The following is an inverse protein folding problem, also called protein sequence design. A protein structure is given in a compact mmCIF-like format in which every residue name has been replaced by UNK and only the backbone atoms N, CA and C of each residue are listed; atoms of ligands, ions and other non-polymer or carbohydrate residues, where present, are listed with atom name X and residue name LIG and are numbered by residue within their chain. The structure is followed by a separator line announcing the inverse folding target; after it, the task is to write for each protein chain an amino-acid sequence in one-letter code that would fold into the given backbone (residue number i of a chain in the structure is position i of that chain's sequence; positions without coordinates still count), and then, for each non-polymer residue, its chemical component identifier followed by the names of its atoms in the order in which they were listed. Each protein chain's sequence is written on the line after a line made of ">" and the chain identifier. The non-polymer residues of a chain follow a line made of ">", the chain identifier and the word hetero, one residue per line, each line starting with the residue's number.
data_IF_921592637382
#
_entry.id   IF_921592637382
#
_cell.length_a   1.000
_cell.length_b   1.000
_cell.length_c   1.000
_cell.angle_alpha   90.00
_cell.angle_beta   90.00
_cell.angle_gamma   90.00
#
_symmetry.space_group_name_H-M   'P 1'
#
loop_
_entity.id
_entity.type
_entity.pdbx_description
1 polymer ?
#
# COMPACT_ATOMS: atom_id res chain seq x y z
N UNK A 1 -10.30 -1.30 7.70
CA UNK A 1 -9.35 -0.87 8.16
C UNK A 1 -8.74 -2.34 8.33
N UNK A 2 -9.04 -3.59 8.84
CA UNK A 2 -8.51 -5.24 8.71
C UNK A 2 -8.08 -5.37 8.07
N UNK A 3 -8.52 -4.90 6.55
CA UNK A 3 -7.56 -5.36 4.99
C UNK A 3 -6.25 -4.08 4.64
N UNK A 4 -6.11 -3.17 5.46
CA UNK A 4 -4.55 -2.67 5.38
C UNK A 4 -3.40 -2.92 6.44
N UNK A 5 -4.11 -3.35 7.73
CA UNK A 5 -3.27 -4.26 8.58
C UNK A 5 -2.74 -5.75 8.53
N UNK A 6 -3.85 -5.95 7.94
CA UNK A 6 -3.33 -7.59 7.34
C UNK A 6 -2.31 -7.52 5.79
N UNK A 7 -2.33 -6.48 5.37
CA UNK A 7 -1.27 -6.36 4.08
C UNK A 7 -0.70 -5.87 4.82
N UNK A 8 -0.42 -4.83 5.70
CA UNK A 8 1.53 -4.43 6.27
C UNK A 8 1.94 -5.56 6.79
N UNK A 9 0.93 -6.37 7.96
CA UNK A 9 1.77 -7.78 8.56
C UNK A 9 2.09 -8.80 7.25
N UNK A 10 1.50 -8.42 6.12
CA UNK A 10 2.05 -9.53 5.00
C UNK A 10 3.37 -9.24 4.30
N UNK A 11 3.13 -7.99 4.28
CA UNK A 11 4.47 -6.91 3.37
C UNK A 11 5.15 -6.53 4.77
N UNK A 12 5.05 -6.50 5.64
CA UNK A 12 5.74 -6.42 6.65
C UNK A 12 6.93 -4.83 6.84
N UNK A 13 8.57 -4.91 6.80
CA UNK A 13 9.21 -4.19 6.41
C UNK A 13 9.51 -3.81 4.78
N UNK A 14 8.47 -4.62 3.86
CA UNK A 14 8.71 -3.90 2.76
C UNK A 14 7.64 -3.04 1.91
N UNK A 15 6.52 -2.96 3.50
CA UNK A 15 5.55 -1.83 3.52
C UNK A 15 5.99 -0.27 2.94
N UNK A 16 6.61 0.01 3.30
CA UNK A 16 7.48 1.51 3.58
C UNK A 16 7.74 1.59 2.18
N UNK A 17 8.13 0.33 1.39
CA UNK A 17 9.23 1.02 0.39
C UNK A 17 7.95 0.51 -0.75
N UNK A 18 7.17 -0.13 -1.06
CA UNK A 18 5.83 -0.22 -1.64
C UNK A 18 5.09 0.71 -1.50
N UNK A 19 4.85 1.58 -0.59
CA UNK A 19 4.16 2.95 -0.11
C UNK A 19 4.67 4.28 -0.51
N UNK A 20 6.02 4.28 -0.53
CA UNK A 20 7.00 5.29 -1.24
C UNK A 20 7.07 5.36 -2.91
N UNK A 21 7.16 4.00 -3.20
CA UNK A 21 6.62 3.86 -4.80
C UNK A 21 5.28 4.01 -5.60
N UNK A 22 4.14 3.48 -4.50
CA UNK A 22 2.75 3.82 -4.97
C UNK A 22 2.94 5.37 -4.86
N UNK A 23 3.45 6.23 -3.70
CA UNK A 23 3.31 7.70 -3.90
C UNK A 23 4.01 8.24 -4.92
N UNK A 24 4.93 7.82 -5.71
CA UNK A 24 5.48 8.07 -6.82
C UNK A 24 5.15 8.03 -8.15
N UNK A 25 4.09 6.67 -8.65
CA UNK A 25 3.52 6.18 -9.37
C UNK A 25 1.99 6.14 -9.49
N UNK A 26 1.39 5.98 -8.37
CA UNK A 26 0.11 6.14 -8.17
C UNK A 26 -0.60 7.17 -7.29
N UNK A 27 -0.58 8.14 -7.10
CA UNK A 27 -0.43 9.08 -6.13
C UNK A 27 -2.20 9.73 -6.15
N UNK A 28 -3.14 9.11 -6.84
CA UNK A 28 -4.64 9.18 -6.95
C UNK A 28 -4.79 7.53 -6.40
N UNK A 29 -4.17 6.67 -6.19
CA UNK A 29 -4.13 5.35 -5.44
C UNK A 29 -5.60 4.84 -6.18
N UNK A 30 -5.46 5.06 -8.00
CA UNK A 30 -6.29 4.51 -9.13
C UNK A 30 -6.18 3.13 -9.14
N UNK A 31 -5.14 2.55 -9.06
CA UNK A 31 -5.46 1.15 -8.77
C UNK A 31 -5.08 0.22 -7.12
N UNK A 32 -6.55 0.73 -7.03
CA UNK A 32 -7.40 -0.07 -5.32
C UNK A 32 -8.11 -1.08 -5.38
N UNK A 33 -8.08 -2.16 -6.99
CA UNK A 33 -8.62 -3.41 -6.60
C UNK A 33 -8.07 -4.07 -6.14
N UNK A 34 -7.12 -4.41 -5.73
CA UNK A 34 -6.03 -5.44 -5.13
C UNK A 34 -5.83 -5.52 -3.27
N UNK A 35 -4.51 -5.74 -3.17
CA UNK A 35 -4.34 -6.02 -1.62
C UNK A 35 -3.86 -4.60 -1.01
N UNK A 36 -4.75 -3.49 -1.02
CA UNK A 36 -4.79 -2.21 -1.58
C UNK A 36 -3.55 -1.48 -0.24
N UNK A 37 -2.61 -0.54 -0.37
CA UNK A 37 -1.47 0.24 0.16
C UNK A 37 -1.69 1.56 -0.08
N UNK A 38 -2.19 2.13 0.95
CA UNK A 38 -2.81 3.91 0.86
C UNK A 38 -1.18 4.33 0.31
N UNK A 39 -0.97 4.94 -0.31
CA UNK A 39 -0.01 5.57 -0.80
C UNK A 39 -0.10 7.07 0.73
N UNK A 40 0.72 6.64 1.78
CA UNK A 40 0.33 7.62 3.05
C UNK A 40 -0.01 8.88 3.16
#
# INVERSE_FOLDING_TARGET
>A
EEGEERVRDAYGGNYARIAAIKKQYDPTNFFRLNQNILPG
#
